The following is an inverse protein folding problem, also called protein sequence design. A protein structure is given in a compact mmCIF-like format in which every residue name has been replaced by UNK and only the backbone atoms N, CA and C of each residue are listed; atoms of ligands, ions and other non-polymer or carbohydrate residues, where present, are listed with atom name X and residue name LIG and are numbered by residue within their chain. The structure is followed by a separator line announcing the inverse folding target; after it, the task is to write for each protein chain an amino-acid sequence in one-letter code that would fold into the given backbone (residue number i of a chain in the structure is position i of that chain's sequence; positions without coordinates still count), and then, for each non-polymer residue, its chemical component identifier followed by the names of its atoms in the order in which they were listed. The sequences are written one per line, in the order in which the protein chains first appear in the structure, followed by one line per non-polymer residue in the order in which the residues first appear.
data_IF_111609563870
#
_entry.id   IF_111609563870
#
_cell.length_a   1.000
_cell.length_b   1.000
_cell.length_c   1.000
_cell.angle_alpha   90.00
_cell.angle_beta   90.00
_cell.angle_gamma   90.00
#
_symmetry.space_group_name_H-M   'P 1'
#
loop_
_entity.id
_entity.type
_entity.pdbx_description
1 polymer ?
#
# COMPACT_ATOMS: atom_id res chain seq x y z
N UNK A 1 -19.50 15.84 -11.86
CA UNK A 1 -17.83 15.20 -11.62
C UNK A 1 -18.65 13.81 -10.35
N UNK A 2 -18.33 12.56 -11.53
CA UNK A 2 -18.92 11.30 -11.30
C UNK A 2 -17.78 11.08 -9.68
N UNK A 3 -18.39 10.46 -8.36
CA UNK A 3 -17.60 10.31 -6.88
C UNK A 3 -16.98 9.03 -7.74
N UNK A 4 -15.60 9.31 -7.10
CA UNK A 4 -14.74 8.08 -7.36
C UNK A 4 -15.40 6.62 -6.46
N UNK A 5 -15.35 5.39 -6.61
CA UNK A 5 -16.23 4.42 -5.69
C UNK A 5 -14.92 4.17 -4.82
N UNK A 6 -15.10 4.46 -3.21
CA UNK A 6 -14.07 4.30 -2.50
C UNK A 6 -14.56 3.80 -1.27
N UNK A 7 -13.89 2.65 -0.91
CA UNK A 7 -14.02 1.10 -0.13
C UNK A 7 -13.27 1.20 1.19
N UNK A 8 -13.72 0.99 2.19
CA UNK A 8 -13.48 0.85 3.44
C UNK A 8 -13.03 -0.52 3.80
N UNK A 9 -11.55 -0.82 4.46
CA UNK A 9 -10.62 -1.68 4.42
C UNK A 9 -9.73 -2.00 5.52
N UNK A 10 -9.50 -3.01 6.44
CA UNK A 10 -8.55 -3.06 7.25
C UNK A 10 -7.17 -3.22 6.80
N UNK A 11 -5.84 -2.61 6.67
CA UNK A 11 -5.17 -2.56 5.98
C UNK A 11 -4.09 -3.61 6.85
N UNK A 12 -3.27 -4.80 5.94
CA UNK A 12 -2.33 -5.32 7.01
C UNK A 12 -0.91 -5.55 6.14
N UNK A 13 0.08 -5.35 6.86
CA UNK A 13 1.26 -5.34 6.35
C UNK A 13 2.17 -6.76 6.66
N UNK A 14 3.11 -6.61 6.31
CA UNK A 14 3.83 -8.12 6.48
C UNK A 14 4.87 -8.31 5.47
N UNK A 15 5.94 -9.45 5.40
CA UNK A 15 7.10 -9.65 4.30
C UNK A 15 6.79 -10.56 3.45
N UNK A 16 7.21 -10.51 2.20
CA UNK A 16 6.89 -11.40 0.93
C UNK A 16 8.14 -11.69 0.61
N UNK A 17 8.40 -12.92 -0.82
CA UNK A 17 9.41 -13.63 -0.99
C UNK A 17 10.04 -12.46 -2.02
N UNK A 18 9.09 -11.73 -2.44
CA UNK A 18 9.69 -11.17 -3.76
C UNK A 18 10.40 -10.10 -2.65
N UNK A 19 9.34 -9.10 -1.75
CA UNK A 19 9.93 -8.46 -0.94
C UNK A 19 11.40 -8.83 -0.86
N UNK A 20 11.49 -9.81 0.43
CA UNK A 20 12.83 -10.60 0.11
C UNK A 20 14.27 -10.45 -0.70
N UNK A 21 13.61 -10.66 -1.88
CA UNK A 21 14.48 -10.77 -2.99
C UNK A 21 15.19 -9.98 -3.21
N UNK A 22 13.97 -8.69 -3.86
CA UNK A 22 14.35 -7.21 -3.98
C UNK A 22 15.17 -6.61 -3.19
N UNK A 23 14.86 -6.72 -1.66
CA UNK A 23 15.75 -6.38 -0.48
C UNK A 23 17.60 -6.52 -0.60
N UNK A 24 17.90 -8.00 -1.06
CA UNK A 24 18.57 -8.61 -1.43
C UNK A 24 19.33 -7.93 -2.50
N UNK A 25 18.57 -7.59 -3.59
CA UNK A 25 19.31 -6.99 -4.70
C UNK A 25 19.58 -5.83 -4.58
N UNK A 26 19.03 -4.61 -3.70
CA UNK A 26 19.08 -3.54 -3.51
C UNK A 26 18.01 -3.03 -3.13
N UNK A 27 17.82 -1.81 -2.13
CA UNK A 27 16.33 -1.14 -1.71
C UNK A 27 16.31 -0.32 -3.15
N UNK A 28 17.15 0.44 -4.11
CA UNK A 28 17.02 1.31 -4.92
C UNK A 28 17.02 0.79 -6.58
N UNK A 29 17.00 -0.68 -6.16
CA UNK A 29 16.33 -1.22 -7.55
C UNK A 29 15.11 -1.01 -7.94
N UNK A 30 14.26 -1.09 -9.22
CA UNK A 30 13.24 -1.34 -9.56
C UNK A 30 12.24 -2.68 -9.06
N UNK A 31 13.09 -3.55 -8.83
CA UNK A 31 12.79 -5.43 -8.53
C UNK A 31 11.69 -4.61 -6.98
N UNK A 32 13.10 -4.16 -6.00
CA UNK A 32 12.15 -4.18 -4.82
C UNK A 32 11.39 -3.20 -4.86
N UNK A 33 11.35 -1.89 -5.48
CA UNK A 33 10.64 -0.53 -5.82
C UNK A 33 8.92 -1.76 -6.30
N UNK A 34 8.77 -2.39 -7.12
CA UNK A 34 7.74 -2.84 -7.71
C UNK A 34 7.31 -3.99 -7.03
N UNK A 35 8.15 -4.58 -6.01
CA UNK A 35 7.41 -5.66 -4.82
C UNK A 35 6.70 -4.71 -3.24
N UNK A 36 7.44 -3.71 -3.02
CA UNK A 36 6.75 -3.13 -1.87
C UNK A 36 6.24 -2.08 -2.48
N UNK A 37 5.82 -1.59 -3.47
CA UNK A 37 4.60 -0.87 -3.71
C UNK A 37 3.28 -1.47 -4.67
N UNK A 38 2.89 -2.43 -3.99
CA UNK A 38 1.95 -2.69 -4.52
C UNK A 38 0.97 -3.33 -3.35
N UNK A 39 -0.33 -3.25 -3.86
CA UNK A 39 -1.70 -3.49 -2.50
C UNK A 39 -1.97 -4.75 -3.12
N UNK A 40 -1.93 -5.77 -2.30
CA UNK A 40 -3.02 -7.27 -2.87
C UNK A 40 -4.55 -6.77 -2.26
N UNK A 41 -5.54 -6.81 -3.15
CA UNK A 41 -6.74 -6.99 -2.81
C UNK A 41 -7.60 -8.27 -3.60
N UNK A 42 -8.69 -8.41 -2.59
CA UNK A 42 -9.66 -9.38 -3.31
C UNK A 42 -10.22 -9.23 -4.19
N UNK A 43 -10.60 -10.30 -5.18
CA UNK A 43 -10.85 -9.48 -6.81
C UNK A 43 -12.40 -9.26 -6.81
N UNK A 44 -13.24 -9.42 -5.25
CA UNK A 44 -14.57 -8.80 -5.31
C UNK A 44 -14.67 -7.53 -4.84
N UNK A 45 -13.62 -6.67 -3.92
CA UNK A 45 -13.25 -5.46 -3.83
C UNK A 45 -12.83 -4.74 -4.89
N UNK A 46 -12.00 -5.17 -6.38
CA UNK A 46 -11.07 -5.09 -7.22
C UNK A 46 -12.45 -4.84 -8.23
N UNK A 47 -13.30 -5.71 -8.13
CA UNK A 47 -14.55 -5.30 -8.85
C UNK A 47 -15.68 -4.40 -8.42
N UNK A 48 -15.74 -4.37 -7.29
CA UNK A 48 -16.66 -2.92 -6.88
C UNK A 48 -15.86 -1.56 -6.85
N UNK A 49 -14.48 -1.39 -7.00
CA UNK A 49 -14.12 -0.32 -7.34
C UNK A 49 -14.16 0.08 -8.87
N UNK A 50 -13.89 -1.11 -9.78
CA UNK A 50 -13.83 -1.61 -10.86
C UNK A 50 -12.33 -0.72 -11.17
N UNK A 51 -11.63 -1.55 -10.62
CA UNK A 51 -10.19 -1.67 -10.80
C UNK A 51 -9.83 -2.95 -11.13
N UNK A 52 -8.68 -2.52 -12.32
CA UNK A 52 -8.10 -3.82 -12.83
C UNK A 52 -6.89 -4.41 -11.80
N UNK A 53 -5.94 -5.38 -12.40
CA UNK A 53 -5.04 -5.42 -11.92
C UNK A 53 -3.97 -5.21 -12.61
N UNK A 54 -2.79 -4.31 -11.83
CA UNK A 54 -2.00 -3.30 -12.11
C UNK A 54 -2.11 -2.24 -12.31
N UNK A 55 -3.75 -1.43 -11.71
CA UNK A 55 -4.46 -0.22 -11.87
C UNK A 55 -4.05 0.68 -10.56
N UNK A 56 -3.73 1.54 -10.18
CA UNK A 56 -3.15 2.66 -9.66
C UNK A 56 -4.78 2.61 -8.38
N UNK A 57 -4.30 2.44 -7.36
CA UNK A 57 -5.02 2.91 -6.30
C UNK A 57 -4.21 3.84 -5.25
N UNK A 58 -5.16 4.74 -4.44
CA UNK A 58 -4.77 5.56 -3.63
C UNK A 58 -5.36 4.82 -1.95
N UNK A 59 -3.86 4.30 -1.02
CA UNK A 59 -4.73 3.76 0.14
C UNK A 59 -4.41 5.17 1.20
N UNK A 60 -5.57 5.17 2.13
CA UNK A 60 -5.49 6.37 3.15
C UNK A 60 -6.13 6.02 4.62
N UNK A 61 -5.19 6.44 5.67
CA UNK A 61 -5.81 6.20 6.74
C UNK A 61 -5.82 7.46 7.48
N UNK A 62 -5.44 7.06 8.85
CA UNK A 62 -5.58 8.66 9.70
C UNK A 62 -4.21 9.43 9.44
N UNK A 63 -3.35 8.64 9.36
CA UNK A 63 -1.82 9.08 9.62
C UNK A 63 -1.09 9.60 7.92
N UNK A 64 -1.79 9.07 7.13
CA UNK A 64 -1.36 9.49 5.46
C UNK A 64 -2.30 9.06 4.29
N UNK A 65 -1.66 8.82 3.13
CA UNK A 65 -2.11 8.60 2.05
C UNK A 65 -0.83 8.23 0.71
N UNK A 66 -1.15 7.06 0.15
CA UNK A 66 -0.25 6.42 -0.59
C UNK A 66 -0.79 5.82 -1.76
N UNK A 67 -0.16 6.31 -3.21
CA UNK A 67 -0.32 5.75 -4.16
C UNK A 67 0.51 4.01 -4.38
N UNK A 68 -0.05 3.26 -4.61
CA UNK A 68 0.36 2.01 -4.71
C UNK A 68 -0.51 0.77 -5.78
N UNK A 69 0.05 0.13 -6.89
CA UNK A 69 -0.24 -0.43 -7.52
C UNK A 69 -1.13 -1.65 -6.92
N UNK A 70 -2.43 -1.77 -7.48
CA UNK A 70 -3.38 -3.08 -7.11
C UNK A 70 -3.17 -4.06 -7.47
N UNK A 71 -2.87 -5.14 -6.98
CA UNK A 71 -2.58 -6.82 -7.34
C UNK A 71 -3.24 -7.60 -6.98
N UNK A 72 -4.30 -8.50 -7.93
CA UNK A 72 -5.29 -9.58 -7.51
C UNK A 72 -4.31 -10.22 -6.62
N UNK A 73 -5.38 -10.39 -5.07
CA UNK A 73 -4.58 -11.30 -4.49
C UNK A 73 -4.95 -12.67 -4.99
N UNK A 74 -3.82 -13.86 -4.78
CA UNK A 74 -3.74 -15.06 -4.79
C UNK A 74 -4.50 -16.32 -3.59
N UNK A 75 -4.60 -15.49 -2.41
CA UNK A 75 -5.15 -16.07 -1.59
C UNK A 75 -6.63 -15.44 -1.00
N UNK A 76 -7.36 -14.80 -2.03
CA UNK A 76 -8.54 -14.91 -2.31
C UNK A 76 -9.76 -16.13 -1.37
N UNK A 77 -10.18 -15.57 -1.01
CA UNK A 77 -11.19 -14.76 -0.52
C UNK A 77 -10.97 -14.20 0.55
N UNK A 78 -10.92 -12.43 1.00
CA UNK A 78 -10.59 -11.77 1.97
C UNK A 78 -11.24 -10.52 1.93
N UNK A 79 -12.52 -10.49 1.59
CA UNK A 79 -13.18 -8.57 1.16
C UNK A 79 -12.87 -8.14 2.35
N UNK A 80 -13.01 -6.69 1.80
CA UNK A 80 -12.62 -5.57 3.15
C UNK A 80 -11.24 -5.97 3.59
N UNK A 81 -10.41 -6.57 3.14
CA UNK A 81 -8.84 -6.51 3.88
C UNK A 81 -8.18 -6.53 2.61
N UNK A 82 -6.98 -5.64 2.60
CA UNK A 82 -6.05 -5.38 1.85
C UNK A 82 -4.55 -5.42 2.47
N UNK A 83 -3.48 -5.96 1.79
CA UNK A 83 -2.30 -6.43 1.44
C UNK A 83 -1.07 -5.60 1.16
N UNK A 84 -0.41 -4.61 2.18
CA UNK A 84 0.90 -4.19 1.61
C UNK A 84 2.34 -4.86 1.85
N UNK A 85 3.29 -5.15 1.41
CA UNK A 85 4.66 -5.57 1.94
C UNK A 85 5.19 -4.93 2.56
N UNK A 86 5.82 -5.12 3.57
CA UNK A 86 6.39 -3.74 4.29
C UNK A 86 8.08 -3.64 3.25
N UNK A 87 7.52 -1.96 3.53
CA UNK A 87 8.77 -0.66 2.80
C UNK A 87 8.45 0.38 2.70
N UNK A 88 8.62 1.32 2.70
CA UNK A 88 8.82 3.02 2.77
C UNK A 88 7.64 2.96 2.03
N UNK A 89 6.84 2.27 1.56
CA UNK A 89 5.27 2.68 0.70
C UNK A 89 4.28 2.71 2.20
N UNK A 90 4.28 1.43 2.75
CA UNK A 90 3.52 0.97 3.97
C UNK A 90 4.02 1.93 4.76
N UNK A 91 5.12 2.27 5.39
CA UNK A 91 4.97 3.40 6.47
C UNK A 91 4.29 4.50 6.64
N UNK A 92 3.95 4.62 4.96
CA UNK A 92 3.05 6.36 4.90
C UNK A 92 1.86 6.18 5.90
N UNK A 93 1.37 4.68 5.72
CA UNK A 93 -0.07 4.64 5.85
C UNK A 93 -0.73 4.03 6.71
N UNK A 94 0.51 3.46 7.92
CA UNK A 94 0.61 2.53 9.22
C UNK A 94 0.59 3.52 10.44
N UNK A 95 -0.39 3.20 11.51
CA UNK A 95 -0.07 3.73 12.51
C UNK A 95 1.15 3.66 13.53
N UNK A 96 1.51 5.05 13.62
CA UNK A 96 2.92 5.13 14.56
C UNK A 96 2.83 4.88 15.94
N UNK A 97 1.80 5.04 16.44
CA UNK A 97 1.40 4.79 17.91
C UNK A 97 2.10 3.27 18.36
N UNK A 98 2.90 3.55 19.51
CA UNK A 98 3.63 2.13 20.33
C UNK A 98 3.92 1.51 21.04
N UNK A 99 2.17 2.44 21.92
CA UNK A 99 1.41 1.70 23.08
C UNK A 99 2.34 1.53 24.16
N UNK A 100 3.77 2.25 24.12
CA UNK A 100 4.68 2.03 25.37
C UNK A 100 5.34 0.72 25.49
N UNK A 101 5.10 -0.21 23.89
CA UNK A 101 6.33 -1.09 23.91
C UNK A 101 7.17 -0.99 22.75
N UNK A 102 7.34 -0.04 21.87
CA UNK A 102 8.28 0.17 21.75
C UNK A 102 8.03 -0.27 20.01
N UNK A 103 7.01 -0.71 19.76
CA UNK A 103 6.79 -1.42 18.39
C UNK A 103 4.97 -0.73 17.72
N UNK A 104 5.83 -0.03 16.79
CA UNK A 104 4.29 0.43 16.06
C UNK A 104 3.00 -0.40 15.56
N UNK A 105 1.50 0.26 15.61
CA UNK A 105 0.94 -0.82 14.83
C UNK A 105 0.94 -1.16 13.59
N UNK A 106 1.82 -1.84 12.94
CA UNK A 106 1.69 -2.18 11.76
C UNK A 106 0.15 -2.92 10.91
N UNK A 107 -0.53 -3.44 11.57
CA UNK A 107 -1.68 -4.71 11.53
C UNK A 107 -2.55 -4.20 11.61
N UNK A 108 -3.83 -4.13 10.83
CA UNK A 108 -5.12 -4.31 11.37
C UNK A 108 -5.51 -2.70 11.10
N UNK A 109 -4.72 -1.81 10.66
CA UNK A 109 -5.15 -0.26 10.22
C UNK A 109 -6.43 -0.15 9.71
N UNK A 110 -7.19 0.69 10.23
CA UNK A 110 -8.55 0.99 9.10
C UNK A 110 -7.63 2.02 8.08
N UNK A 111 -8.40 1.71 7.02
CA UNK A 111 -8.35 2.44 5.73
C UNK A 111 -9.12 2.37 4.93
N UNK A 112 -9.09 3.37 3.66
CA UNK A 112 -9.49 3.49 2.79
C UNK A 112 -8.86 3.65 1.42
N UNK A 113 -9.83 2.93 0.30
CA UNK A 113 -9.00 2.20 -1.07
C UNK A 113 -9.98 3.04 -2.20
N UNK A 114 -9.46 3.72 -2.45
CA UNK A 114 -10.42 4.46 -4.02
C UNK A 114 -9.34 4.50 -5.76
N UNK A 115 -9.91 4.26 -6.51
CA UNK A 115 -8.90 4.22 -7.73
C UNK A 115 -8.24 5.45 -8.32
N UNK A 116 -7.15 5.25 -8.90
CA UNK A 116 -6.06 6.49 -8.36
C UNK A 116 -5.46 6.25 -9.81
N UNK A 117 -5.97 5.86 -11.19
CA UNK A 117 -5.27 5.83 -12.68
C UNK A 117 -4.65 7.25 -13.11
N UNK A 118 -4.76 7.95 -12.76
CA UNK A 118 -4.27 9.32 -12.98
C UNK A 118 -3.12 9.66 -11.88
N UNK A 119 -2.97 8.99 -11.03
CA UNK A 119 -1.41 9.40 -10.33
C UNK A 119 -0.69 7.91 -10.43
N UNK A 120 0.90 8.39 -10.44
CA UNK A 120 1.99 7.79 -10.67
C UNK A 120 1.80 7.15 -8.92
N UNK A 121 2.75 6.13 -9.06
CA UNK A 121 3.28 5.51 -8.08
C UNK A 121 4.39 5.88 -7.77
N UNK A 122 4.87 7.22 -6.70
CA UNK A 122 6.15 7.44 -6.49
C UNK A 122 7.21 6.57 -6.78
N UNK A 123 8.47 6.94 -7.11
CA UNK A 123 9.68 6.38 -6.55
C UNK A 123 10.47 6.52 -5.24
N UNK A 124 10.96 5.69 -4.79
CA UNK A 124 11.62 5.30 -3.63
C UNK A 124 12.32 6.98 -3.48
N UNK A 125 12.90 7.28 -3.81
CA UNK A 125 13.81 8.70 -3.89
C UNK A 125 12.66 10.05 -3.45
N UNK A 126 11.59 10.11 -4.30
CA UNK A 126 10.78 11.17 -4.42
C UNK A 126 9.29 10.87 -3.17
N UNK A 127 9.36 9.67 -2.53
CA UNK A 127 8.81 9.42 -1.95
C UNK A 127 9.36 9.55 -0.63
N UNK A 128 10.72 9.41 -0.47
CA UNK A 128 11.55 9.86 0.83
C UNK A 128 11.71 11.70 0.99
N UNK A 129 11.91 12.06 -0.21
CA UNK A 129 11.40 13.72 -0.05
C UNK A 129 10.37 14.66 -0.12
N UNK A 130 8.73 13.42 -0.47
CA UNK A 130 7.83 14.33 0.11
C UNK A 130 7.45 13.81 1.51
N UNK A 131 8.77 13.03 2.12
CA UNK A 131 7.53 12.21 3.65
C UNK A 131 8.46 13.39 4.72
N UNK A 132 10.05 13.28 3.91
CA UNK A 132 11.46 13.92 4.83
C UNK A 132 11.99 15.04 4.24
N UNK A 133 11.64 15.18 3.15
CA UNK A 133 12.34 16.26 2.59
C UNK A 133 12.07 17.95 2.49
N UNK A 134 11.71 17.95 4.10
CA UNK A 134 11.82 19.59 5.08
C UNK A 134 13.10 20.00 5.52
N UNK A 135 14.00 20.14 4.90
CA UNK A 135 15.24 20.85 5.29
C UNK A 135 15.90 21.91 4.45
#
# INVERSE_FOLDING_TARGET
MTEKPKLRVTLLTGRTIEQGVGKELGKSTREYVESVSVCYMDPEDMKRLGVKDGTNVQVSTAFGSVVVKAKKSLRAPHPGVIYIPYGPWANVVVDPETHGIGMPTFKGVPATVEPAPDKPVLGLTELLKQQFGKG
#
